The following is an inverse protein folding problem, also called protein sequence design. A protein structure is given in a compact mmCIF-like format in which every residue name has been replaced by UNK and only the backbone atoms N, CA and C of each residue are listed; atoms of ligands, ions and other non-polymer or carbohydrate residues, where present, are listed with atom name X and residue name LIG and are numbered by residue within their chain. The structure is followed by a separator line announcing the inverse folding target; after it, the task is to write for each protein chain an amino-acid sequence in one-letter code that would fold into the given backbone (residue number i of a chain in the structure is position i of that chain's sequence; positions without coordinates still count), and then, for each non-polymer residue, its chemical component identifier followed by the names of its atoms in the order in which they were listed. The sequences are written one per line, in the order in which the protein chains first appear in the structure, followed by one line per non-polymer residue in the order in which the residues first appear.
data_IF_480787948418
#
_entry.id   IF_480787948418
#
_cell.length_a   1.000
_cell.length_b   1.000
_cell.length_c   1.000
_cell.angle_alpha   90.00
_cell.angle_beta   90.00
_cell.angle_gamma   90.00
#
_symmetry.space_group_name_H-M   'P 1'
#
loop_
_entity.id
_entity.type
_entity.pdbx_description
1 polymer ?
#
# COMPACT_ATOMS: atom_id res chain seq x y z
N UNK A 1 -41.78 -11.96 -9.91
CA UNK A 1 -41.92 -12.34 -8.18
C UNK A 1 -40.47 -13.74 -8.26
N UNK A 2 -39.44 -13.61 -8.14
CA UNK A 2 -38.82 -14.24 -8.09
C UNK A 2 -38.65 -15.18 -6.17
N UNK A 3 -38.82 -16.13 -5.97
CA UNK A 3 -38.88 -16.91 -4.67
C UNK A 3 -37.50 -16.75 -4.14
N UNK A 4 -37.26 -15.98 -3.29
CA UNK A 4 -36.08 -16.55 -2.35
C UNK A 4 -36.41 -17.81 -1.81
N UNK A 5 -35.68 -18.62 -1.81
CA UNK A 5 -35.12 -20.02 -1.30
C UNK A 5 -34.25 -19.13 -0.15
N UNK A 6 -34.98 -19.67 1.11
CA UNK A 6 -34.08 -19.65 2.46
C UNK A 6 -33.18 -21.12 1.86
N UNK A 7 -31.89 -20.46 2.65
CA UNK A 7 -30.72 -21.45 3.03
C UNK A 7 -31.76 -22.16 3.67
N UNK A 8 -31.32 -23.85 3.21
CA UNK A 8 -31.90 -24.99 4.36
C UNK A 8 -30.49 -24.67 5.13
N UNK A 9 -30.86 -24.59 6.38
CA UNK A 9 -29.97 -24.43 7.52
C UNK A 9 -30.06 -26.37 7.77
N UNK A 10 -28.50 -26.63 7.38
CA UNK A 10 -28.53 -27.96 7.53
C UNK A 10 -28.53 -28.40 8.92
N UNK A 11 -29.13 -28.80 10.01
CA UNK A 11 -29.22 -29.29 10.93
C UNK A 11 -28.59 -30.65 10.85
N UNK A 12 -27.12 -30.59 11.39
CA UNK A 12 -26.27 -31.14 11.68
C UNK A 12 -26.93 -32.30 13.08
N UNK A 13 -26.90 -33.48 13.16
CA UNK A 13 -27.30 -34.17 14.29
C UNK A 13 -26.56 -33.67 15.23
N UNK A 14 -26.76 -32.76 16.64
CA UNK A 14 -26.12 -32.76 17.86
C UNK A 14 -25.02 -33.80 18.43
N UNK A 15 -24.12 -34.31 17.67
CA UNK A 15 -23.60 -35.94 18.09
C UNK A 15 -22.73 -35.16 19.90
N UNK A 16 -22.81 -35.58 20.57
CA UNK A 16 -22.82 -35.34 21.78
C UNK A 16 -21.56 -36.26 22.23
N UNK A 17 -20.57 -35.46 23.22
CA UNK A 17 -19.85 -36.50 24.00
C UNK A 17 -20.20 -37.59 24.39
N UNK A 18 -19.90 -38.98 24.18
CA UNK A 18 -18.35 -39.16 24.31
C UNK A 18 -18.21 -39.47 22.35
N UNK A 19 -19.33 -39.53 21.41
CA UNK A 19 -19.42 -39.92 20.18
C UNK A 19 -18.16 -39.10 19.35
N UNK A 20 -18.74 -37.78 19.49
CA UNK A 20 -17.69 -36.70 19.00
C UNK A 20 -16.66 -35.67 19.88
N UNK A 21 -15.49 -36.40 19.12
CA UNK A 21 -14.21 -36.00 19.78
C UNK A 21 -13.22 -35.52 19.12
N UNK A 22 -13.44 -33.94 18.76
CA UNK A 22 -12.62 -33.27 18.21
C UNK A 22 -11.29 -33.01 18.09
N UNK A 23 -10.43 -33.66 19.55
CA UNK A 23 -9.07 -33.78 20.22
C UNK A 23 -8.36 -35.05 19.01
N UNK A 24 -9.42 -35.75 18.77
CA UNK A 24 -8.83 -36.58 17.62
C UNK A 24 -8.03 -35.97 16.38
N UNK A 25 -8.08 -35.32 15.15
CA UNK A 25 -7.69 -34.69 14.80
C UNK A 25 -6.66 -33.28 14.97
N UNK A 26 -6.40 -33.31 16.61
CA UNK A 26 -5.55 -32.83 16.75
C UNK A 26 -4.16 -33.28 17.91
N UNK A 27 -4.27 -35.02 17.66
CA UNK A 27 -3.22 -35.73 18.51
C UNK A 27 -2.08 -35.62 18.72
N UNK A 28 -1.19 -35.37 17.42
CA UNK A 28 0.04 -35.08 17.01
C UNK A 28 0.34 -34.39 15.65
N UNK A 29 1.64 -33.81 15.56
CA UNK A 29 1.72 -32.75 13.92
C UNK A 29 1.61 -33.67 13.05
N UNK A 30 1.72 -34.71 12.58
CA UNK A 30 1.01 -35.33 11.22
C UNK A 30 -0.04 -35.22 11.00
N UNK A 31 -0.97 -35.06 12.08
CA UNK A 31 -2.64 -35.02 11.93
C UNK A 31 -2.98 -33.88 12.16
N UNK A 32 -2.41 -33.07 12.75
CA UNK A 32 -3.00 -31.48 12.90
C UNK A 32 -2.33 -30.97 11.35
N UNK A 33 -1.26 -31.28 10.43
CA UNK A 33 -0.62 -31.16 9.03
C UNK A 33 -1.74 -31.94 8.05
N UNK A 34 -2.15 -32.67 8.41
CA UNK A 34 -3.16 -33.11 6.97
C UNK A 34 -4.33 -33.02 7.19
N UNK A 35 -4.81 -32.15 8.53
CA UNK A 35 -6.33 -31.89 8.33
C UNK A 35 -5.81 -30.09 8.13
N UNK A 36 -4.98 -29.62 7.77
CA UNK A 36 -4.64 -28.27 7.93
C UNK A 36 -5.71 -27.37 7.02
N UNK A 37 -6.47 -26.87 6.96
CA UNK A 37 -7.24 -26.27 5.56
C UNK A 37 -6.22 -25.23 5.08
N UNK A 38 -5.56 -24.24 5.95
CA UNK A 38 -4.58 -22.98 5.34
C UNK A 38 -3.19 -23.63 5.42
N UNK A 39 -2.74 -22.92 3.94
CA UNK A 39 -1.55 -23.69 4.06
C UNK A 39 -0.68 -22.08 3.36
N UNK A 40 0.49 -21.81 4.41
CA UNK A 40 1.21 -20.55 4.23
C UNK A 40 1.96 -21.00 2.83
N UNK A 41 2.52 -20.27 1.73
CA UNK A 41 3.43 -20.59 0.64
C UNK A 41 4.23 -19.15 0.25
N UNK A 42 5.56 -19.61 -0.09
CA UNK A 42 6.46 -17.88 -0.30
C UNK A 42 5.20 -17.64 -1.66
N UNK A 43 4.87 -18.38 -2.57
CA UNK A 43 3.94 -17.67 -3.57
C UNK A 43 3.04 -16.82 -3.43
N UNK A 44 2.15 -16.81 -2.21
CA UNK A 44 1.57 -15.84 -2.16
C UNK A 44 1.69 -14.52 -1.32
N UNK A 45 3.47 -14.49 -0.81
CA UNK A 45 4.04 -13.20 -0.42
C UNK A 45 4.52 -12.42 -1.26
N UNK A 46 4.30 -10.71 -0.58
CA UNK A 46 5.25 -9.79 -1.82
C UNK A 46 6.24 -9.28 -0.52
N UNK A 47 7.34 -8.77 -0.98
CA UNK A 47 8.43 -8.44 -0.41
C UNK A 47 8.23 -6.14 -0.30
N UNK A 48 7.69 -6.00 0.45
CA UNK A 48 8.11 -4.31 0.53
C UNK A 48 9.63 -4.07 0.69
N UNK A 49 10.19 -3.33 -0.36
CA UNK A 49 11.50 -2.45 -0.39
C UNK A 49 11.19 -1.20 -0.39
N UNK A 50 12.28 -0.38 0.42
CA UNK A 50 12.32 1.10 -0.07
C UNK A 50 13.93 1.62 -0.43
N UNK A 51 13.63 2.08 -1.40
CA UNK A 51 14.41 2.60 -2.48
C UNK A 51 15.00 4.20 -2.10
N UNK A 52 16.40 3.92 -2.46
CA UNK A 52 17.07 5.50 -1.45
C UNK A 52 18.01 5.85 -2.92
N UNK A 53 18.43 7.26 -2.86
CA UNK A 53 19.52 7.74 -3.90
C UNK A 53 20.45 6.97 -3.40
N UNK A 54 22.01 7.05 -3.95
CA UNK A 54 23.24 6.68 -3.63
C UNK A 54 23.45 5.42 -3.96
N UNK A 55 24.57 4.80 -3.57
CA UNK A 55 25.57 3.70 -4.01
C UNK A 55 26.13 2.66 -3.26
N UNK A 56 25.71 1.21 -2.71
CA UNK A 56 26.38 0.61 -1.64
C UNK A 56 25.23 0.93 -0.09
N UNK A 57 24.40 1.77 -0.11
CA UNK A 57 23.64 2.04 0.70
C UNK A 57 23.01 0.81 1.13
N UNK A 58 22.58 0.52 2.39
CA UNK A 58 22.02 -0.41 3.00
C UNK A 58 21.82 0.50 4.77
N UNK A 59 20.80 1.00 4.71
CA UNK A 59 20.47 2.21 6.57
C UNK A 59 19.44 1.38 7.09
N UNK A 60 19.58 0.55 8.11
CA UNK A 60 18.55 -0.17 8.95
C UNK A 60 17.43 1.33 9.35
N UNK A 61 16.50 0.69 9.18
CA UNK A 61 14.82 1.56 9.58
C UNK A 61 14.90 1.56 11.13
N UNK A 62 15.40 1.76 11.78
CA UNK A 62 15.34 2.08 13.39
C UNK A 62 13.92 1.34 14.07
N UNK A 63 12.55 1.60 13.63
CA UNK A 63 11.59 1.29 14.31
C UNK A 63 11.62 -0.12 13.83
N UNK A 64 11.78 -0.81 12.32
CA UNK A 64 11.76 -1.75 11.93
C UNK A 64 13.29 -2.52 11.85
N UNK A 65 13.55 -3.00 12.95
CA UNK A 65 14.98 -3.92 12.83
C UNK A 65 14.55 -5.17 11.70
N UNK A 66 15.86 -4.88 10.61
CA UNK A 66 15.84 -5.78 9.84
C UNK A 66 15.62 -5.75 8.23
N UNK A 67 14.70 -4.47 8.35
CA UNK A 67 14.29 -3.56 7.26
C UNK A 67 15.17 -2.22 7.17
N UNK A 68 15.46 -2.12 5.84
CA UNK A 68 16.38 -1.24 5.44
C UNK A 68 16.01 -0.35 4.67
N UNK A 69 16.50 0.95 4.26
CA UNK A 69 16.19 1.71 3.07
C UNK A 69 17.61 1.76 1.92
N UNK A 70 17.69 1.25 0.77
CA UNK A 70 18.55 0.70 0.11
C UNK A 70 18.73 1.61 -1.22
N UNK A 71 20.01 1.54 -1.49
CA UNK A 71 20.34 1.94 -2.97
C UNK A 71 20.24 0.90 -4.16
N UNK A 72 19.93 1.26 -5.39
CA UNK A 72 19.16 0.30 -6.63
C UNK A 72 20.51 -0.84 -6.47
N UNK A 73 21.07 -0.82 -6.08
CA UNK A 73 22.38 -1.43 -6.21
C UNK A 73 22.23 -2.60 -5.32
N UNK A 74 22.08 -2.53 -4.10
CA UNK A 74 21.48 -3.07 -2.96
C UNK A 74 20.03 -3.86 -2.79
N UNK A 75 19.26 -2.91 -3.33
CA UNK A 75 17.51 -3.48 -3.85
C UNK A 75 17.65 -4.47 -4.30
N UNK A 76 18.90 -4.38 -5.87
CA UNK A 76 18.97 -5.85 -6.69
C UNK A 76 19.10 -6.97 -6.04
N UNK A 77 20.38 -7.22 -5.31
CA UNK A 77 19.99 -7.90 -4.48
C UNK A 77 19.35 -9.13 -3.59
N UNK A 78 18.64 -7.55 -2.63
CA UNK A 78 17.42 -8.22 -1.90
C UNK A 78 16.40 -8.38 -2.51
N UNK A 79 16.13 -8.17 -4.14
CA UNK A 79 15.50 -8.63 -4.65
C UNK A 79 15.62 -10.30 -5.33
N UNK A 80 17.02 -10.68 -5.40
CA UNK A 80 17.39 -11.76 -6.34
C UNK A 80 17.22 -12.66 -4.81
N UNK A 81 17.16 -12.38 -3.58
CA UNK A 81 17.35 -12.91 -2.69
C UNK A 81 15.92 -13.60 -3.01
N UNK A 82 14.88 -12.75 -2.42
CA UNK A 82 13.67 -13.02 -1.80
C UNK A 82 12.96 -13.47 -3.44
N UNK A 83 13.26 -13.61 -4.71
CA UNK A 83 13.25 -14.53 -5.71
C UNK A 83 13.66 -15.92 -5.49
N UNK A 84 14.91 -15.80 -4.53
CA UNK A 84 15.42 -17.45 -4.97
C UNK A 84 14.70 -18.44 -3.71
N UNK A 85 14.03 -17.08 -2.81
CA UNK A 85 13.23 -17.65 -1.69
C UNK A 85 11.79 -18.49 -2.40
N UNK A 86 11.62 -18.21 -3.63
CA UNK A 86 10.22 -18.54 -4.16
C UNK A 86 8.99 -17.08 -3.74
N UNK A 87 9.71 -15.93 -3.74
CA UNK A 87 8.47 -14.79 -3.44
C UNK A 87 8.77 -13.82 -4.89
N UNK A 88 7.42 -14.39 -5.27
CA UNK A 88 6.94 -13.79 -6.97
C UNK A 88 7.27 -12.32 -7.43
N UNK A 89 6.96 -11.57 -5.75
CA UNK A 89 6.78 -9.84 -5.88
C UNK A 89 7.49 -9.42 -5.04
N UNK A 90 7.99 -8.33 -5.50
CA UNK A 90 8.15 -6.92 -4.54
C UNK A 90 7.47 -6.04 -5.03
N UNK A 91 7.38 -4.81 -3.84
CA UNK A 91 6.42 -3.78 -3.70
C UNK A 91 7.59 -2.33 -3.77
N UNK A 92 7.53 -1.56 -4.30
CA UNK A 92 8.65 -0.57 -4.29
C UNK A 92 8.18 1.03 -3.95
N UNK A 93 8.96 1.27 -2.61
CA UNK A 93 8.58 2.79 -2.09
C UNK A 93 9.82 3.38 -2.55
N UNK A 94 9.54 4.66 -3.18
CA UNK A 94 10.78 5.87 -3.20
C UNK A 94 10.81 6.40 -1.97
N UNK A 95 12.49 6.63 -1.57
CA UNK A 95 12.69 8.51 -1.54
C UNK A 95 13.40 8.94 -2.06
N UNK A 96 12.90 9.81 -2.84
CA UNK A 96 13.32 11.01 -4.11
C UNK A 96 14.70 11.69 -2.92
N UNK A 97 15.34 12.19 -3.90
CA UNK A 97 16.70 13.39 -3.16
C UNK A 97 15.89 14.18 -2.83
N UNK A 98 14.82 15.09 -3.50
CA UNK A 98 14.05 16.40 -3.31
C UNK A 98 12.73 16.05 -3.61
N UNK A 99 11.88 16.51 -2.65
CA UNK A 99 10.81 16.59 -2.86
C UNK A 99 9.90 18.06 -2.88
N UNK A 100 8.83 18.37 -3.57
CA UNK A 100 8.14 19.04 -4.14
C UNK A 100 6.72 19.16 -3.81
N UNK A 101 6.21 20.44 -4.18
CA UNK A 101 4.82 20.65 -4.28
C UNK A 101 3.67 20.00 -5.20
N UNK A 102 4.34 19.46 -5.99
CA UNK A 102 3.35 18.65 -6.87
C UNK A 102 4.24 17.02 -7.64
N UNK A 103 4.95 16.59 -6.40
CA UNK A 103 5.15 15.40 -6.37
C UNK A 103 6.31 14.65 -7.71
N UNK A 104 6.83 15.67 -8.63
CA UNK A 104 8.32 15.61 -9.45
C UNK A 104 8.89 14.40 -9.34
N UNK A 105 9.56 13.89 -8.39
CA UNK A 105 10.04 12.84 -8.41
C UNK A 105 9.22 11.13 -8.40
N UNK A 106 8.06 11.76 -8.08
CA UNK A 106 7.29 10.49 -8.46
C UNK A 106 6.97 9.75 -9.95
N UNK A 107 6.74 10.85 -11.12
CA UNK A 107 5.93 10.57 -12.13
C UNK A 107 7.30 11.28 -13.32
N UNK A 108 8.70 11.38 -13.01
CA UNK A 108 10.01 11.83 -13.47
C UNK A 108 10.07 10.22 -13.98
N UNK A 109 10.22 10.19 -15.41
CA UNK A 109 10.78 8.95 -16.10
C UNK A 109 12.13 8.48 -15.64
N UNK A 110 13.11 8.94 -14.68
CA UNK A 110 14.28 8.64 -13.99
C UNK A 110 14.30 8.85 -12.49
N UNK A 111 13.15 8.99 -12.01
CA UNK A 111 12.63 8.97 -10.73
C UNK A 111 13.54 7.54 -10.18
N UNK A 112 13.59 8.20 -8.58
CA UNK A 112 14.03 6.73 -7.76
C UNK A 112 13.90 5.57 -8.24
N UNK A 113 12.50 5.24 -7.99
CA UNK A 113 11.64 4.13 -7.98
C UNK A 113 11.28 3.62 -9.57
N UNK A 114 11.12 4.26 -10.85
CA UNK A 114 11.87 4.01 -11.82
C UNK A 114 13.02 3.85 -12.52
N UNK A 115 14.00 4.21 -11.96
CA UNK A 115 15.49 3.89 -12.17
C UNK A 115 15.61 2.35 -11.83
N UNK A 116 14.87 2.26 -10.29
CA UNK A 116 14.89 0.49 -9.56
C UNK A 116 14.29 -0.38 -10.71
N UNK A 117 13.41 0.07 -10.93
CA UNK A 117 12.51 -0.99 -11.80
C UNK A 117 13.65 -1.59 -12.53
N UNK A 118 13.30 -0.42 -13.64
CA UNK A 118 14.46 -0.85 -15.04
C UNK A 118 15.65 -1.84 -14.31
N UNK A 119 16.39 -1.48 -13.54
CA UNK A 119 18.03 -1.85 -12.87
C UNK A 119 17.14 -3.11 -12.21
N UNK A 120 16.53 -3.45 -11.67
CA UNK A 120 15.37 -5.24 -10.86
C UNK A 120 15.12 -5.86 -11.93
N UNK A 121 14.67 -5.56 -13.06
CA UNK A 121 14.00 -6.11 -14.50
C UNK A 121 15.05 -6.72 -15.14
N UNK A 122 15.85 -5.83 -15.17
CA UNK A 122 17.58 -6.39 -16.29
C UNK A 122 18.08 -7.31 -14.89
N UNK A 123 18.28 -7.22 -14.04
CA UNK A 123 19.09 -8.33 -12.84
C UNK A 123 18.58 -9.29 -12.42
N UNK A 124 17.42 -9.15 -12.41
CA UNK A 124 16.69 -10.09 -11.73
C UNK A 124 15.31 -10.79 -12.29
N UNK A 125 15.43 -11.00 -13.99
CA UNK A 125 14.56 -11.35 -14.88
C UNK A 125 13.32 -12.41 -14.03
N UNK A 126 12.00 -12.32 -14.63
CA UNK A 126 11.14 -12.70 -14.20
C UNK A 126 10.26 -12.88 -12.65
N UNK A 127 11.15 -11.45 -11.85
CA UNK A 127 10.02 -11.33 -10.59
C UNK A 127 9.47 -10.17 -11.04
N UNK A 128 8.32 -10.15 -10.42
CA UNK A 128 7.01 -9.12 -10.92
C UNK A 128 6.90 -7.82 -9.86
N UNK A 129 7.35 -6.92 -10.26
CA UNK A 129 7.50 -5.32 -9.39
C UNK A 129 5.96 -4.50 -9.54
N UNK A 130 5.94 -4.65 -8.15
CA UNK A 130 4.27 -4.21 -7.72
C UNK A 130 5.48 -2.39 -8.14
N UNK A 131 4.50 -1.33 -8.48
CA UNK A 131 4.89 0.44 -8.24
C UNK A 131 3.53 0.94 -7.27
N UNK A 132 4.20 1.23 -6.04
CA UNK A 132 3.01 2.02 -4.82
C UNK A 132 2.93 3.47 -5.87
N UNK A 133 1.64 3.88 -5.99
CA UNK A 133 1.53 4.80 -6.53
C UNK A 133 0.90 5.81 -5.45
N UNK A 134 1.93 6.95 -5.00
CA UNK A 134 1.24 7.33 -3.96
C UNK A 134 2.17 8.69 -3.94
N UNK A 135 1.60 9.92 -3.40
CA UNK A 135 2.47 10.91 -3.69
C UNK A 135 2.91 11.49 -2.17
N UNK A 136 2.93 11.03 -1.34
CA UNK A 136 3.02 11.05 0.00
C UNK A 136 5.28 11.18 0.70
N UNK A 137 5.67 10.44 -0.08
CA UNK A 137 7.01 10.30 -0.39
C UNK A 137 7.80 11.42 -1.14
N UNK A 138 6.95 12.06 -1.94
CA UNK A 138 7.48 12.88 -3.12
C UNK A 138 6.87 14.50 -2.68
N UNK A 139 6.21 14.66 -1.71
CA UNK A 139 5.42 15.48 -1.49
C UNK A 139 6.27 16.69 -0.17
N UNK A 140 6.04 18.12 -0.60
CA UNK A 140 7.12 18.18 0.74
C UNK A 140 6.76 18.51 1.83
N UNK A 141 5.33 18.49 2.01
CA UNK A 141 4.41 17.88 2.94
C UNK A 141 3.91 17.14 3.65
N UNK A 142 4.60 15.74 2.65
CA UNK A 142 3.84 14.46 3.41
C UNK A 142 2.39 14.01 3.15
N UNK A 143 1.93 14.69 3.10
CA UNK A 143 0.23 13.99 2.27
C UNK A 143 0.05 13.47 1.00
N UNK A 144 -1.32 12.68 0.97
CA UNK A 144 -1.20 11.76 0.00
C UNK A 144 -1.62 12.50 -1.42
N UNK A 145 -1.95 13.76 -1.20
CA UNK A 145 -2.76 14.92 -2.54
C UNK A 145 -1.97 15.76 -2.42
N UNK A 146 -2.66 16.91 -3.57
CA UNK A 146 -2.38 18.61 -3.36
C UNK A 146 -3.04 19.64 -2.42
N UNK A 147 -2.04 19.94 -1.57
CA UNK A 147 -2.65 20.60 -0.71
C UNK A 147 -3.05 22.08 -1.03
N UNK A 148 -4.44 22.64 -0.81
CA UNK A 148 -4.45 24.01 -0.66
C UNK A 148 -4.88 24.87 0.87
N UNK A 149 -4.19 25.62 0.70
CA UNK A 149 -3.99 26.42 2.12
C UNK A 149 -4.73 27.82 2.01
N UNK A 150 -5.55 28.52 3.10
CA UNK A 150 -6.00 30.01 2.91
C UNK A 150 -4.89 31.11 2.21
N UNK A 151 -3.40 30.69 2.72
CA UNK A 151 -2.33 31.55 2.22
C UNK A 151 -1.98 31.17 1.17
N UNK A 152 -2.41 29.81 0.29
CA UNK A 152 -2.59 29.55 -0.90
C UNK A 152 -3.36 30.58 -2.35
N UNK A 153 -4.71 30.23 -1.41
CA UNK A 153 -5.69 30.54 -2.14
C UNK A 153 -5.78 32.40 -1.90
N UNK A 154 -5.00 33.04 -1.01
CA UNK A 154 -5.26 34.33 -1.32
C UNK A 154 -3.80 34.73 -2.00
N UNK A 155 -2.77 34.11 -2.18
CA UNK A 155 -1.80 34.58 -3.01
C UNK A 155 -2.18 33.92 -4.46
N UNK A 156 -3.37 32.97 -4.82
CA UNK A 156 -3.32 33.01 -6.24
C UNK A 156 -4.48 33.62 -6.74
N UNK A 157 -5.20 34.28 -5.76
CA UNK A 157 -6.69 35.18 -5.71
C UNK A 157 -5.82 36.76 -5.89
N UNK A 158 -4.53 36.88 -5.60
CA UNK A 158 -4.04 38.28 -5.43
C UNK A 158 -3.25 38.21 -7.19
N UNK A 159 -2.40 37.03 -7.84
CA UNK A 159 -2.02 36.52 -8.50
C UNK A 159 -2.90 37.11 -9.84
N UNK A 160 -4.66 36.30 -9.42
CA UNK A 160 -4.92 36.73 -10.73
C UNK A 160 -5.49 38.04 -11.19
N UNK A 161 -5.91 38.77 -9.86
CA UNK A 161 -6.38 39.89 -10.31
C UNK A 161 -5.42 40.88 -10.61
N UNK A 162 -4.07 40.76 -10.55
CA UNK A 162 -2.81 41.75 -10.65
C UNK A 162 -2.79 41.45 -12.65
N UNK A 163 -3.13 39.62 -12.92
CA UNK A 163 -3.11 39.81 -14.30
C UNK A 163 -4.27 40.11 -15.48
N UNK A 164 -5.62 40.29 -14.78
CA UNK A 164 -6.32 41.06 -14.75
C UNK A 164 -6.44 42.12 -15.03
N UNK A 165 -5.51 43.24 -13.96
CA UNK A 165 -5.32 44.59 -14.18
C UNK A 165 -4.15 44.91 -15.35
N UNK A 166 -3.37 43.62 -15.90
CA UNK A 166 -2.87 43.89 -17.01
C UNK A 166 -3.07 43.46 -18.17
N UNK A 167 -4.56 43.09 -18.56
CA UNK A 167 -5.19 42.46 -19.67
C UNK A 167 -5.10 41.34 -20.28
N UNK A 168 -4.10 40.36 -19.60
CA UNK A 168 -3.63 39.30 -19.84
C UNK A 168 -4.39 37.88 -19.20
N UNK A 169 -5.12 37.25 -20.27
CA UNK A 169 -6.22 36.23 -19.80
C UNK A 169 -4.94 35.16 -19.52
N UNK A 170 -6.12 34.59 -18.17
CA UNK A 170 -4.65 33.28 -17.55
C UNK A 170 -4.56 32.29 -18.18
N UNK A 171 -3.74 32.08 -18.84
CA UNK A 171 -2.88 30.63 -18.96
C UNK A 171 -1.65 30.45 -17.95
N UNK A 172 -2.49 28.77 -17.44
CA UNK A 172 -1.66 28.25 -16.71
C UNK A 172 -1.05 28.31 -15.94
N UNK A 173 -1.18 28.64 -14.60
CA UNK A 173 -0.43 29.11 -13.74
C UNK A 173 0.99 28.26 -13.42
N UNK A 174 2.14 28.02 -13.64
CA UNK A 174 3.45 27.23 -13.34
C UNK A 174 3.63 27.67 -11.84
N UNK A 175 2.87 27.37 -11.09
CA UNK A 175 3.45 26.89 -10.14
C UNK A 175 4.57 26.27 -9.40
N UNK A 176 5.91 26.80 -9.23
CA UNK A 176 7.86 26.59 -9.57
C UNK A 176 8.32 27.32 -8.39
N UNK A 177 7.43 27.52 -7.10
CA UNK A 177 8.09 28.60 -6.60
C UNK A 177 8.03 27.39 -4.57
N UNK A 178 9.38 26.94 -4.26
CA UNK A 178 9.53 26.11 -2.89
C UNK A 178 8.92 27.27 -1.59
N UNK A 179 8.23 27.14 -1.26
CA UNK A 179 7.63 27.51 -0.12
C UNK A 179 8.62 27.63 1.26
N UNK A 180 9.48 28.91 1.69
CA UNK A 180 10.63 28.61 2.56
C UNK A 180 10.18 27.77 4.13
N UNK A 181 11.40 27.38 4.71
CA UNK A 181 10.89 26.47 5.75
C UNK A 181 9.86 27.37 6.66
N UNK A 182 10.02 29.04 6.83
CA UNK A 182 8.87 29.57 7.69
C UNK A 182 7.33 29.40 7.16
N UNK A 183 7.40 29.14 5.63
CA UNK A 183 5.99 28.61 5.46
C UNK A 183 5.45 27.56 5.75
N UNK A 184 5.88 26.44 6.41
CA UNK A 184 5.61 25.31 6.33
C UNK A 184 5.28 24.89 7.45
N UNK A 185 5.73 26.01 8.70
CA UNK A 185 5.61 26.14 9.94
C UNK A 185 4.16 27.13 10.56
N UNK A 186 4.17 28.14 9.61
CA UNK A 186 3.09 28.73 9.11
C UNK A 186 1.66 28.14 8.91
N UNK A 187 2.00 26.83 7.94
CA UNK A 187 0.48 26.01 7.34
C UNK A 187 0.21 25.00 8.40
N UNK A 188 0.81 24.96 9.50
CA UNK A 188 0.34 24.21 10.89
C UNK A 188 -0.85 24.67 11.47
N UNK A 189 -0.77 25.99 11.65
CA UNK A 189 -1.96 26.75 11.96
C UNK A 189 -3.62 27.02 11.53
N UNK A 190 -3.19 26.49 9.77
CA UNK A 190 -4.23 27.36 9.06
C UNK A 190 -5.14 25.87 8.36
N UNK A 191 -6.01 26.12 8.17
CA UNK A 191 -7.04 25.32 7.51
C UNK A 191 -6.64 24.91 6.31
N UNK A 192 -6.55 23.71 6.05
CA UNK A 192 -6.14 22.93 4.52
C UNK A 192 -7.07 22.21 4.41
N UNK A 193 -6.97 21.82 2.93
CA UNK A 193 -7.83 21.12 2.20
C UNK A 193 -7.01 20.11 1.21
N UNK A 194 -7.40 18.76 1.07
CA UNK A 194 -6.78 17.85 0.17
C UNK A 194 -7.29 18.26 -1.21
N UNK A 195 -6.77 18.54 -2.22
CA UNK A 195 -7.40 18.75 -3.29
C UNK A 195 -7.67 17.34 -3.99
N UNK A 196 -8.89 16.69 -3.88
CA UNK A 196 -9.17 15.24 -5.03
C UNK A 196 -8.53 15.51 -6.21
N UNK A 197 -9.35 16.13 -6.87
CA UNK A 197 -9.74 15.61 -8.38
C UNK A 197 -8.28 16.33 -9.15
N UNK A 198 -7.23 17.64 -8.42
CA UNK A 198 -6.16 18.05 -8.92
C UNK A 198 -5.43 17.30 -8.62
N UNK A 199 -5.73 16.06 -7.76
CA UNK A 199 -4.23 14.94 -7.52
C UNK A 199 -4.71 14.00 -8.00
N UNK A 200 -5.42 13.51 -8.83
CA UNK A 200 -5.55 12.26 -9.47
C UNK A 200 -4.95 12.69 -10.41
N UNK A 201 -4.57 13.67 -11.74
CA UNK A 201 -3.53 13.96 -12.82
C UNK A 201 -2.20 13.32 -12.57
N UNK A 202 -1.66 13.57 -11.06
CA UNK A 202 -0.89 13.70 -10.72
C UNK A 202 0.18 11.59 -10.32
N UNK A 203 -1.35 11.59 -9.61
CA UNK A 203 -1.00 9.36 -9.56
C UNK A 203 -1.63 9.10 -10.52
N UNK A 204 -2.46 9.94 -12.21
CA UNK A 204 -2.43 9.21 -13.01
C UNK A 204 -0.67 9.34 -13.83
N UNK A 205 -0.03 10.29 -14.10
CA UNK A 205 1.06 10.46 -14.25
C UNK A 205 2.41 9.64 -13.55
N UNK A 206 2.00 9.15 -12.82
CA UNK A 206 2.60 8.67 -11.91
C UNK A 206 3.15 7.28 -12.21
N UNK A 207 1.50 6.49 -12.77
CA UNK A 207 0.91 5.31 -13.04
C UNK A 207 1.64 4.80 -13.89
N UNK A 208 1.53 5.75 -15.48
CA UNK A 208 2.14 5.69 -16.92
C UNK A 208 3.64 5.95 -16.57
N UNK A 209 4.33 6.57 -15.24
CA UNK A 209 5.87 6.90 -15.42
C UNK A 209 6.20 4.99 -15.05
N UNK A 210 5.59 4.73 -13.85
CA UNK A 210 5.81 3.48 -13.62
C UNK A 210 5.65 2.29 -14.74
N UNK A 211 4.37 2.21 -15.18
CA UNK A 211 4.45 1.50 -16.45
C UNK A 211 5.26 1.57 -17.72
N UNK A 212 5.80 2.89 -17.72
CA UNK A 212 7.05 2.58 -18.68
C UNK A 212 8.05 2.29 -18.01
N UNK A 213 8.30 2.49 -17.14
CA UNK A 213 9.68 1.84 -15.86
C UNK A 213 9.80 0.25 -15.90
N UNK A 214 8.69 -0.53 -17.02
CA UNK A 214 8.41 -1.95 -16.70
C UNK A 214 7.96 -2.51 -15.53
N UNK A 215 6.76 -1.79 -14.54
CA UNK A 215 6.53 -2.51 -13.48
C UNK A 215 5.11 -3.09 -13.95
N UNK A 216 4.58 -4.68 -13.67
CA UNK A 216 3.82 -5.38 -13.80
C UNK A 216 2.80 -5.12 -13.07
N UNK A 217 2.76 -4.58 -12.68
CA UNK A 217 1.29 -4.27 -11.03
C UNK A 217 1.33 -2.31 -10.66
N UNK A 218 0.50 -2.17 -11.24
CA UNK A 218 0.18 -0.73 -10.57
C UNK A 218 -0.67 -0.62 -9.42
N UNK A 219 -0.03 0.00 -8.14
CA UNK A 219 -0.77 -0.64 -6.73
C UNK A 219 -1.10 1.40 -6.24
N UNK A 220 -2.71 1.65 -6.34
CA UNK A 220 -2.28 2.74 -5.79
C UNK A 220 -3.25 2.89 -4.41
N UNK A 221 -2.03 3.65 -3.54
CA UNK A 221 -2.34 3.59 -2.34
C UNK A 221 -2.84 5.12 -1.65
N UNK A 222 -3.33 6.21 -2.37
CA UNK A 222 -3.99 7.37 -2.15
C UNK A 222 -4.95 7.70 -1.34
N UNK A 223 -6.16 6.68 -1.82
CA UNK A 223 -6.68 6.90 -1.09
C UNK A 223 -8.04 8.51 -1.57
N UNK A 224 -7.58 8.45 -2.90
CA UNK A 224 -8.38 9.85 -3.19
C UNK A 224 -9.54 9.43 -4.53
N UNK A 225 -10.50 9.58 -4.25
CA UNK A 225 -12.00 8.99 -5.01
C UNK A 225 -11.44 9.39 -6.84
N UNK A 226 -12.13 8.07 -7.43
CA UNK A 226 -11.87 8.52 -8.40
C UNK A 226 -10.55 7.90 -9.08
N UNK A 227 -9.75 7.78 -8.40
CA UNK A 227 -8.36 7.37 -8.53
C UNK A 227 -8.04 6.30 -9.86
N UNK A 228 -8.55 5.03 -9.36
CA UNK A 228 -8.53 3.70 -9.91
C UNK A 228 -8.83 4.30 -11.70
N UNK A 229 -10.30 4.71 -11.60
CA UNK A 229 -10.39 5.01 -13.16
C UNK A 229 -9.51 5.89 -13.48
N UNK A 230 -9.15 6.87 -13.32
CA UNK A 230 -7.77 8.00 -13.52
C UNK A 230 -6.79 6.93 -14.09
N UNK A 231 -6.43 5.87 -13.04
CA UNK A 231 -5.21 5.77 -13.66
C UNK A 231 -5.09 4.98 -14.87
N UNK A 232 -6.25 3.42 -15.14
CA UNK A 232 -7.36 2.81 -16.05
C UNK A 232 -7.13 3.62 -17.14
N UNK A 233 -7.83 4.90 -17.28
CA UNK A 233 -7.54 5.77 -18.49
C UNK A 233 -6.39 6.17 -18.70
N UNK A 234 -5.43 6.67 -18.20
CA UNK A 234 -3.86 7.26 -18.58
C UNK A 234 -3.23 5.98 -18.94
N UNK A 235 -3.50 5.14 -18.12
CA UNK A 235 -2.77 3.53 -18.88
C UNK A 235 -3.27 2.84 -19.83
N UNK A 236 -4.27 2.79 -20.37
CA UNK A 236 -4.81 2.30 -21.57
C UNK A 236 -4.45 3.83 -22.74
N UNK A 237 -4.89 5.12 -22.27
CA UNK A 237 -4.53 5.53 -23.23
C UNK A 237 -2.54 5.89 -23.82
N UNK A 238 -1.94 5.10 -22.97
CA UNK A 238 -0.43 5.27 -23.01
C UNK A 238 -0.30 3.55 -23.33
N UNK A 239 -1.44 3.00 -24.22
CA UNK A 239 -0.86 1.23 -24.77
C UNK A 239 -0.64 0.54 -23.73
N UNK A 240 -1.08 0.52 -22.28
CA UNK A 240 -0.41 -0.21 -21.39
C UNK A 240 -1.68 -0.62 -20.44
N UNK A 241 -2.93 -1.15 -21.52
CA UNK A 241 -3.70 -2.02 -20.93
C UNK A 241 -4.09 -3.06 -20.54
N UNK A 242 -2.97 -3.49 -20.26
CA UNK A 242 -2.88 -5.07 -19.99
C UNK A 242 -1.99 -5.29 -18.82
N UNK A 243 -1.48 -3.87 -17.91
CA UNK A 243 -1.06 -3.93 -16.83
C UNK A 243 -2.38 -3.93 -15.67
N UNK A 244 -2.01 -4.95 -14.83
CA UNK A 244 -3.33 -4.63 -14.04
C UNK A 244 -3.10 -3.51 -12.60
N UNK A 245 -4.33 -3.33 -12.03
CA UNK A 245 -4.14 -2.43 -10.97
C UNK A 245 -4.78 -3.14 -9.37
N UNK A 246 -4.08 -3.22 -8.77
CA UNK A 246 -3.95 -3.56 -7.12
C UNK A 246 -4.30 -2.37 -6.80
N UNK A 247 -5.68 -2.10 -6.25
CA UNK A 247 -5.93 -1.14 -5.54
C UNK A 247 -5.50 -1.15 -4.24
N UNK A 248 -5.34 -0.38 -3.13
CA UNK A 248 -5.59 -0.04 -1.69
C UNK A 248 -6.99 0.38 -1.41
N UNK A 249 -7.62 -0.80 -2.02
CA UNK A 249 -9.13 -0.19 -1.83
C UNK A 249 -9.93 -0.12 -0.19
N UNK A 250 -9.11 -0.81 0.51
CA UNK A 250 -9.97 -0.44 2.12
C UNK A 250 -8.42 -0.15 2.91
N UNK A 251 -7.96 1.00 2.85
CA UNK A 251 -6.94 1.79 3.88
C UNK A 251 -7.44 2.53 4.76
N UNK A 252 -7.25 1.91 6.19
CA UNK A 252 -7.71 2.66 7.51
C UNK A 252 -7.18 4.31 7.85
N UNK A 253 -7.24 5.16 8.65
CA UNK A 253 -6.20 5.91 9.44
C UNK A 253 -5.93 5.21 9.76
N UNK A 254 -5.01 4.46 10.20
CA UNK A 254 -4.21 3.54 11.38
C UNK A 254 -3.20 4.05 12.15
N UNK A 255 -3.23 3.98 13.37
CA UNK A 255 -2.14 4.25 14.25
C UNK A 255 -0.88 3.12 13.84
N UNK A 256 -1.23 1.74 13.27
CA UNK A 256 -0.24 1.17 12.85
C UNK A 256 0.88 1.60 11.93
N UNK A 257 0.98 2.69 11.37
CA UNK A 257 2.04 2.82 10.35
C UNK A 257 2.96 4.09 10.75
N UNK A 258 3.21 4.19 12.19
CA UNK A 258 4.69 4.96 12.98
C UNK A 258 5.55 4.71 12.01
N UNK A 259 5.87 3.22 11.82
CA UNK A 259 7.50 2.61 11.52
C UNK A 259 7.22 3.03 10.30
N UNK A 260 6.35 2.94 9.15
CA UNK A 260 6.40 3.00 8.03
C UNK A 260 7.28 4.95 6.80
N UNK A 261 5.87 5.59 8.22
CA UNK A 261 6.51 7.20 8.22
C UNK A 261 7.93 7.50 8.30
N UNK A 262 8.71 6.56 9.18
CA UNK A 262 9.82 6.57 9.32
C UNK A 262 10.92 6.24 8.35
N UNK A 263 10.96 4.90 7.69
CA UNK A 263 11.11 4.37 6.51
C UNK A 263 11.07 5.40 5.19
N UNK A 264 9.63 5.59 4.87
CA UNK A 264 10.08 6.22 3.92
C UNK A 264 9.97 7.48 3.66
N UNK A 265 10.28 8.32 4.86
CA UNK A 265 10.52 9.89 5.17
C UNK A 265 9.10 9.97 4.62
N UNK A 266 7.80 9.98 5.11
CA UNK A 266 6.40 10.52 4.65
C UNK A 266 5.63 10.74 5.60
N UNK A 267 5.95 11.55 6.83
CA UNK A 267 4.92 11.62 8.24
C UNK A 267 4.46 13.21 7.80
N UNK A 268 2.95 13.42 7.54
CA UNK A 268 2.78 14.64 7.49
C UNK A 268 3.45 15.75 8.14
N UNK A 269 3.63 16.97 8.10
CA UNK A 269 4.52 17.92 8.23
C UNK A 269 3.23 18.86 9.11
N UNK A 270 1.90 18.76 8.98
CA UNK A 270 0.67 19.30 9.63
C UNK A 270 -0.56 18.17 9.27
N UNK A 271 -1.34 18.41 10.46
CA UNK A 271 -2.87 17.51 10.01
C UNK A 271 -2.50 16.33 10.67
N UNK A 272 -3.24 15.67 9.95
CA UNK A 272 -3.58 13.86 9.64
C UNK A 272 -4.24 13.63 8.19
N UNK A 273 -4.06 11.83 8.15
CA UNK A 273 -4.83 11.58 7.09
C UNK A 273 -5.77 11.08 7.05
N UNK A 274 -7.01 11.79 8.24
CA UNK A 274 -8.19 10.85 8.20
C UNK A 274 -8.96 11.70 7.52
N UNK A 275 -9.39 12.37 6.86
CA UNK A 275 -9.59 13.34 5.61
C UNK A 275 -10.28 12.64 4.55
N UNK A 276 -8.90 11.61 3.89
CA UNK A 276 -9.05 10.82 3.02
C UNK A 276 -9.07 9.12 3.32
N UNK A 277 -8.56 8.65 4.13
CA UNK A 277 -8.05 7.63 5.07
C UNK A 277 -9.41 7.17 5.48
N UNK A 278 -9.76 5.79 5.21
CA UNK A 278 -11.36 5.29 6.36
C UNK A 278 -11.03 5.44 7.82
N UNK A 279 -12.34 5.96 8.63
CA UNK A 279 -12.05 5.43 9.70
C UNK A 279 -12.03 4.40 10.35
N UNK A 280 -11.31 3.73 10.67
CA UNK A 280 -11.01 2.35 11.77
C UNK A 280 -12.62 1.56 12.24
N UNK A 281 -13.70 2.46 12.80
CA UNK A 281 -14.77 2.01 12.60
C UNK A 281 -15.79 1.44 12.27
N UNK A 282 -15.28 1.69 10.58
CA UNK A 282 -16.56 1.40 9.43
C UNK A 282 -16.24 0.43 8.68
N UNK A 283 -17.04 -0.45 8.98
CA UNK A 283 -16.41 -1.87 8.44
C UNK A 283 -17.43 -1.55 6.23
N UNK A 284 -18.80 -1.14 6.73
CA UNK A 284 -19.40 -1.00 5.44
C UNK A 284 -19.13 0.18 4.61
N UNK A 285 -17.96 1.41 4.92
CA UNK A 285 -17.69 1.63 4.40
C UNK A 285 -16.33 1.50 3.41
N UNK A 286 -15.61 0.12 3.97
CA UNK A 286 -14.77 -0.15 3.52
C UNK A 286 -15.06 -0.86 2.59
N UNK A 287 -15.88 -1.99 2.39
CA UNK A 287 -16.98 -2.09 1.63
C UNK A 287 -17.85 -1.66 0.04
N UNK A 288 -18.10 -0.34 0.43
CA UNK A 288 -18.39 0.25 -0.82
C UNK A 288 -16.80 0.92 -1.48
N UNK A 289 -16.01 1.56 -0.86
CA UNK A 289 -14.88 1.71 -1.13
C UNK A 289 -14.30 0.30 -2.47
N UNK A 290 -14.43 -0.78 -1.86
CA UNK A 290 -14.08 -1.78 -2.73
C UNK A 290 -15.02 -1.99 -4.14
N UNK A 291 -16.35 -1.57 -3.68
CA UNK A 291 -17.23 -2.21 -4.99
C UNK A 291 -16.64 -0.76 -6.09
N UNK A 292 -16.55 0.59 -5.14
CA UNK A 292 -16.31 1.48 -6.20
C UNK A 292 -14.89 1.41 -7.03
N UNK A 293 -13.76 0.66 -6.52
CA UNK A 293 -12.37 0.81 -7.25
C UNK A 293 -12.82 -0.10 -7.88
N UNK A 294 -13.42 -1.31 -7.71
CA UNK A 294 -13.79 -2.72 -8.82
C UNK A 294 -14.46 -2.18 -10.01
N UNK A 295 -15.50 -1.09 -10.14
CA UNK A 295 -16.57 -0.36 -10.73
C UNK A 295 -15.09 0.41 -12.13
N UNK A 296 -14.54 1.15 -11.10
CA UNK A 296 -13.72 2.33 -11.71
C UNK A 296 -12.51 1.12 -12.36
N UNK A 297 -12.25 -0.31 -12.56
CA UNK A 297 -11.31 -0.96 -13.46
C UNK A 297 -10.53 -1.57 -12.54
N UNK A 298 -10.46 -1.73 -10.96
CA UNK A 298 -9.33 -2.44 -10.25
C UNK A 298 -9.71 -3.73 -10.78
N UNK A 299 -8.15 -4.38 -11.16
CA UNK A 299 -8.20 -5.83 -11.00
C UNK A 299 -8.11 -6.77 -9.72
N UNK A 300 -7.44 -6.43 -8.46
CA UNK A 300 -7.16 -7.04 -7.25
C UNK A 300 -7.38 -5.60 -6.34
N UNK A 301 -7.78 -5.87 -5.00
CA UNK A 301 -8.08 -5.55 -4.29
C UNK A 301 -6.96 -5.56 -2.77
N UNK A 302 -6.99 -4.47 -2.27
CA UNK A 302 -6.24 -4.81 -1.00
C UNK A 302 -6.95 -4.17 0.30
N UNK A 303 -6.42 -4.76 1.67
CA UNK A 303 -7.28 -4.53 2.96
C UNK A 303 -5.89 -4.02 3.49
N UNK A 304 -5.89 -2.53 4.16
CA UNK A 304 -4.69 -2.15 4.82
C UNK A 304 -4.90 -1.29 6.29
N UNK A 305 -4.56 -1.64 7.13
CA UNK A 305 -3.69 -3.04 7.74
C UNK A 305 -4.24 -4.16 7.94
N UNK A 306 -3.38 -5.19 7.90
CA UNK A 306 -4.16 -6.47 7.87
C UNK A 306 -4.42 -7.02 9.19
N UNK A 307 -3.83 -7.40 10.16
CA UNK A 307 -4.56 -8.12 11.58
C UNK A 307 -5.63 -7.53 11.81
N UNK A 308 -5.70 -6.02 12.32
CA UNK A 308 -6.58 -5.50 12.80
C UNK A 308 -7.76 -5.68 12.08
N UNK A 309 -8.25 -5.94 11.15
CA UNK A 309 -9.46 -5.74 9.72
C UNK A 309 -9.18 -7.14 9.17
N UNK A 310 -9.07 -8.19 9.96
CA UNK A 310 -9.82 -9.61 9.48
C UNK A 310 -10.63 -9.64 9.05
N UNK A 311 -11.68 -9.24 9.28
CA UNK A 311 -13.25 -9.00 9.33
C UNK A 311 -13.40 -8.32 7.94
N UNK A 312 -12.77 -7.50 7.54
CA UNK A 312 -12.73 -6.35 6.41
C UNK A 312 -12.46 -7.78 5.78
N UNK A 313 -11.42 -8.48 5.26
CA UNK A 313 -10.62 -9.37 4.88
C UNK A 313 -11.75 -10.19 4.28
N UNK A 314 -12.05 -10.68 5.27
CA UNK A 314 -13.40 -11.94 5.45
C UNK A 314 -14.59 -11.73 4.64
N UNK A 315 -14.99 -10.32 4.99
CA UNK A 315 -16.19 -9.48 4.24
C UNK A 315 -15.81 -9.45 2.77
N UNK A 316 -15.15 -9.64 2.46
CA UNK A 316 -14.45 -8.53 0.93
C UNK A 316 -14.49 -9.83 0.06
N UNK A 317 -13.62 -10.76 0.84
CA UNK A 317 -13.54 -12.25 0.02
C UNK A 317 -14.77 -13.40 -0.18
N UNK A 318 -15.97 -12.60 0.43
CA UNK A 318 -17.05 -12.58 0.67
C UNK A 318 -17.87 -12.52 -0.78
N UNK A 319 -17.95 -11.41 -0.53
CA UNK A 319 -18.81 -10.68 -1.11
C UNK A 319 -17.98 -10.44 -2.95
N UNK A 320 -16.95 -10.13 -2.75
CA UNK A 320 -16.09 -10.06 -4.76
C UNK A 320 -15.19 -11.17 -4.90
N UNK A 321 -15.03 -11.66 -6.50
CA UNK A 321 -14.96 -12.42 -6.83
C UNK A 321 -13.44 -12.00 -7.52
N UNK A 322 -12.96 -11.64 -6.58
CA UNK A 322 -11.44 -10.78 -7.40
C UNK A 322 -10.30 -11.45 -6.31
N UNK A 323 -9.44 -11.17 -6.46
CA UNK A 323 -7.74 -11.83 -6.05
C UNK A 323 -7.67 -10.70 -4.41
N UNK A 324 -7.95 -11.05 -3.42
CA UNK A 324 -7.83 -10.34 -2.03
C UNK A 324 -6.19 -10.30 -1.36
N UNK A 325 -5.99 -9.08 -1.57
CA UNK A 325 -4.54 -8.71 -0.63
C UNK A 325 -4.74 -8.42 0.75
N UNK A 326 -3.72 -8.66 1.47
CA UNK A 326 -3.68 -7.73 2.83
C UNK A 326 -2.42 -7.23 3.14
N UNK A 327 -2.34 -6.09 4.00
CA UNK A 327 -1.00 -5.57 3.65
C UNK A 327 -0.48 -5.22 5.46
N UNK A 328 -0.09 -6.59 5.93
CA UNK A 328 0.55 -6.85 6.99
C UNK A 328 1.57 -5.70 7.78
N UNK A 329 1.10 -4.47 8.27
CA UNK A 329 1.44 -3.25 7.73
C UNK A 329 2.94 -3.04 9.12
N UNK A 330 3.85 -2.20 8.91
CA UNK A 330 4.64 -1.92 9.89
C UNK A 330 4.76 -1.54 11.34
N UNK A 331 3.54 -1.09 11.97
CA UNK A 331 3.49 -0.97 13.33
C UNK A 331 3.34 -2.71 13.51
N UNK A 332 2.32 -3.60 12.77
CA UNK A 332 2.05 -4.81 12.94
C UNK A 332 3.51 -5.67 13.22
N UNK A 333 4.55 -5.43 12.03
CA UNK A 333 5.69 -5.99 11.80
C UNK A 333 6.29 -5.60 13.46
N UNK A 334 6.88 -4.34 13.49
CA UNK A 334 7.12 -3.79 14.61
C UNK A 334 7.07 -4.10 15.75
N UNK A 335 5.56 -4.56 16.31
CA UNK A 335 5.23 -5.11 17.74
C UNK A 335 5.78 -6.35 17.84
N UNK A 336 5.67 -7.34 16.82
CA UNK A 336 5.92 -8.69 17.16
C UNK A 336 7.60 -8.45 16.98
N UNK A 337 8.40 -8.06 16.40
CA UNK A 337 9.97 -7.78 16.42
C UNK A 337 10.01 -7.39 18.03
N UNK A 338 9.29 -6.46 18.54
CA UNK A 338 9.85 -6.04 19.73
C UNK A 338 9.39 -6.61 21.12
N UNK A 339 8.39 -7.64 20.84
CA UNK A 339 7.77 -8.40 21.72
C UNK A 339 8.36 -9.64 21.81
N UNK A 340 8.98 -10.27 20.35
CA UNK A 340 10.31 -11.23 20.67
C UNK A 340 11.67 -10.34 20.83
N UNK A 341 11.70 -9.76 21.09
CA UNK A 341 13.07 -9.34 21.30
C UNK A 341 13.57 -9.16 22.84
N UNK A 342 12.35 -8.74 23.47
CA UNK A 342 11.62 -9.22 24.55
C UNK A 342 11.94 -10.24 25.77
N UNK A 343 11.28 -11.21 24.65
CA UNK A 343 11.16 -12.51 25.39
C UNK A 343 10.27 -13.07 25.57
N UNK A 344 9.06 -11.84 25.13
CA UNK A 344 7.69 -12.23 25.50
C UNK A 344 7.06 -13.06 25.12
N UNK A 345 7.35 -13.02 23.59
CA UNK A 345 6.61 -14.40 22.82
C UNK A 345 7.66 -15.34 21.72
N UNK A 346 7.41 -16.23 21.25
CA UNK A 346 8.18 -17.40 20.43
C UNK A 346 7.64 -15.84 19.26
N UNK A 347 8.60 -15.86 18.85
CA UNK A 347 9.03 -15.29 17.39
C UNK A 347 8.25 -15.56 16.13
N UNK A 348 9.13 -16.77 16.09
CA UNK A 348 8.90 -17.46 15.01
C UNK A 348 6.89 -17.77 14.68
N UNK A 349 7.22 -19.15 15.83
CA UNK A 349 5.20 -19.20 16.22
C UNK A 349 4.36 -18.03 15.72
N UNK A 350 4.67 -16.70 16.66
CA UNK A 350 3.82 -15.71 16.45
C UNK A 350 3.53 -15.11 14.47
N UNK A 351 5.27 -15.25 14.12
CA UNK A 351 5.15 -14.33 12.45
C UNK A 351 4.21 -15.22 11.77
N UNK A 352 4.35 -16.81 11.85
CA UNK A 352 3.70 -17.68 11.12
C UNK A 352 2.42 -17.49 11.43
N UNK A 353 1.25 -17.76 12.48
CA UNK A 353 0.40 -17.47 13.15
C UNK A 353 -0.33 -16.44 12.54
N UNK A 354 0.44 -15.47 12.61
CA UNK A 354 -0.05 -14.14 12.41
C UNK A 354 -0.31 -13.97 10.45
N UNK A 355 0.38 -14.15 10.00
CA UNK A 355 0.46 -14.73 8.22
C UNK A 355 -0.67 -15.76 7.96
N UNK A 356 -0.43 -16.58 8.67
CA UNK A 356 -1.89 -17.65 8.85
C UNK A 356 -3.40 -17.01 9.08
N UNK A 357 -3.18 -16.26 10.25
CA UNK A 357 -4.24 -15.77 10.20
C UNK A 357 -5.34 -14.88 9.56
N UNK A 358 -4.38 -14.04 8.86
CA UNK A 358 -4.18 -13.02 7.65
C UNK A 358 -4.90 -13.87 6.34
N UNK A 359 -4.16 -14.68 5.94
CA UNK A 359 -4.69 -15.87 4.70
C UNK A 359 -6.14 -16.61 5.28
N UNK A 360 -5.83 -17.09 6.19
CA UNK A 360 -7.41 -18.26 6.33
C UNK A 360 -9.14 -16.51 6.70
N UNK A 361 -8.48 -15.73 6.84
CA UNK A 361 -9.38 -14.40 6.74
C UNK A 361 -9.83 -14.42 4.94
N UNK A 362 -8.93 -14.69 4.21
CA UNK A 362 -9.38 -14.48 3.04
C UNK A 362 -8.61 -13.95 1.88
N UNK A 363 -7.48 -13.30 2.30
CA UNK A 363 -6.36 -12.66 1.46
C UNK A 363 -5.30 -14.01 0.85
N UNK A 364 -5.26 -13.90 -0.65
CA UNK A 364 -4.61 -14.75 -1.45
C UNK A 364 -3.18 -14.13 -1.52
N UNK A 365 -2.88 -12.80 -1.69
CA UNK A 365 -1.93 -12.13 -1.41
C UNK A 365 -1.34 -11.42 0.09
N UNK A 366 -0.01 -11.54 0.05
CA UNK A 366 0.21 -10.73 1.55
C UNK A 366 1.31 -10.34 1.57
N UNK A 367 1.22 -9.07 1.23
CA UNK A 367 2.50 -7.73 1.67
C UNK A 367 2.55 -8.16 3.23
N UNK A 368 4.31 -8.11 3.28
CA UNK A 368 4.87 -8.39 4.59
C UNK A 368 6.33 -7.80 4.65
N UNK A 369 6.91 -7.69 5.90
CA UNK A 369 8.15 -7.53 5.64
C UNK A 369 8.60 -8.67 6.50
N UNK A 370 7.87 -9.67 6.72
CA UNK A 370 8.47 -11.21 7.22
C UNK A 370 8.44 -11.86 5.99
N UNK A 371 8.41 -11.58 4.35
CA UNK A 371 8.41 -12.40 3.60
C UNK A 371 9.20 -13.16 3.11
N UNK A 372 10.55 -13.00 3.30
CA UNK A 372 11.56 -13.46 3.59
C UNK A 372 12.09 -14.94 4.19
N UNK A 373 12.04 -13.82 5.89
CA UNK A 373 12.04 -14.74 6.98
C UNK A 373 10.73 -16.36 7.12
N UNK A 374 9.48 -15.66 6.46
CA UNK A 374 8.37 -16.67 6.61
C UNK A 374 8.66 -17.69 5.45
N UNK A 375 9.32 -17.54 4.52
CA UNK A 375 9.87 -18.21 2.97
C UNK A 375 10.50 -18.96 3.53
N UNK A 376 11.48 -18.94 4.27
CA UNK A 376 12.33 -19.88 4.87
C UNK A 376 11.75 -21.48 5.60
N UNK A 377 10.96 -21.11 6.06
CA UNK A 377 9.97 -21.93 7.17
C UNK A 377 8.79 -22.57 6.86
N UNK A 378 8.20 -22.33 5.15
CA UNK A 378 7.39 -22.69 4.85
C UNK A 378 7.45 -23.33 3.75
#
# INVERSE_FOLDING_TARGET
MRLCASPAVLEFPVMAFPIDRPRRLRRNEAMRSFVRETRLSPEGFVYPLFVCPGEGIRKEVRSMPGVFNLSIDEAVKECAEAKSLGIPSVILFGLPEMKDEVATGAWADDGIVQRAARAIKREVPGLLLMGDVCLCEYMSHGHCGIVETDSVRREVAATLRELESQGKHAVAVKTGVQPPPAVVSAMAAEEYEILNDASLDLLAKTAVAQAKAEMDIIAPSDMMDGRVAAIRTALDGAGYENIPILSYAAKFASGFYGPFREAADSAPHFGDRRSYQMDPANLREALREIELDLEEGADMIMVKPALPYLDVIREARQQFDVPVAAYQVSGEYAMIKAAAINGWIDYERVMLESLTCIQRAGASIVLTYFAKEAARLV
#
